data_IF_126283236519
#
_entry.id   IF_126283236519
#
_cell.length_a   1.000
_cell.length_b   1.000
_cell.length_c   1.000
_cell.angle_alpha   90.00
_cell.angle_beta   90.00
_cell.angle_gamma   90.00
#
_symmetry.space_group_name_H-M   'P 1'
#
loop_
_entity.id
_entity.type
_entity.pdbx_description
1 polymer ?
#
# COMPACT_ATOMS: atom_id res chain seq x y z
N UNK A 1 -12.24 -28.74 -5.27
CA UNK A 1 -11.39 -29.02 -3.89
C UNK A 1 -12.35 -29.09 -2.70
N UNK A 2 -11.53 -29.19 -1.34
CA UNK A 2 -12.47 -29.63 -0.25
C UNK A 2 -11.61 -28.34 0.79
N UNK A 3 -12.77 -27.96 1.16
CA UNK A 3 -12.28 -26.81 2.44
C UNK A 3 -13.05 -26.99 3.55
N UNK A 4 -12.31 -26.49 4.80
CA UNK A 4 -13.25 -26.04 5.92
C UNK A 4 -13.50 -24.94 6.44
N UNK A 5 -14.76 -24.60 6.92
CA UNK A 5 -15.33 -23.25 7.39
C UNK A 5 -14.56 -23.05 8.72
N UNK A 6 -13.94 -22.48 8.99
CA UNK A 6 -13.31 -22.35 10.85
C UNK A 6 -14.30 -21.16 11.76
N UNK A 7 -15.09 -21.50 12.35
CA UNK A 7 -16.11 -20.77 13.15
C UNK A 7 -15.92 -20.55 14.57
N UNK A 8 -15.32 -21.57 14.92
CA UNK A 8 -14.40 -21.86 16.89
C UNK A 8 -13.54 -21.99 16.87
N UNK A 9 -13.22 -21.19 17.95
CA UNK A 9 -11.88 -21.03 18.95
C UNK A 9 -10.94 -22.44 18.79
N UNK A 10 -11.45 -23.74 18.82
CA UNK A 10 -10.68 -24.93 19.23
C UNK A 10 -10.11 -25.25 17.57
N UNK A 11 -11.29 -24.78 16.28
CA UNK A 11 -10.90 -25.44 15.20
C UNK A 11 -9.55 -24.48 14.52
N UNK A 12 -9.67 -23.05 15.03
CA UNK A 12 -8.75 -22.41 15.46
C UNK A 12 -7.65 -22.65 15.41
N UNK A 13 -7.47 -23.22 16.53
CA UNK A 13 -6.24 -23.64 16.99
C UNK A 13 -5.39 -25.14 17.10
N UNK A 14 -6.49 -26.03 16.40
CA UNK A 14 -6.43 -27.11 15.56
C UNK A 14 -5.42 -26.64 14.38
N UNK A 15 -6.21 -25.67 13.55
CA UNK A 15 -5.36 -25.28 12.07
C UNK A 15 -3.93 -24.42 11.93
N UNK A 16 -3.64 -23.41 13.25
CA UNK A 16 -2.70 -23.55 13.25
C UNK A 16 -1.82 -24.20 14.15
N UNK A 17 -1.83 -25.09 14.78
CA UNK A 17 -1.16 -26.02 15.24
C UNK A 17 -0.38 -27.19 14.25
N UNK A 18 -1.62 -27.36 13.03
CA UNK A 18 -1.18 -28.28 11.83
C UNK A 18 -0.39 -27.40 11.09
N UNK A 19 -0.47 -25.95 11.03
CA UNK A 19 0.26 -25.01 9.95
C UNK A 19 1.47 -24.74 10.29
N UNK A 20 2.06 -24.94 11.93
CA UNK A 20 2.77 -24.64 12.45
C UNK A 20 4.02 -25.49 12.56
N UNK A 21 3.73 -27.12 11.67
CA UNK A 21 4.13 -28.05 11.38
C UNK A 21 5.07 -28.43 9.79
N UNK A 22 4.52 -26.89 9.12
CA UNK A 22 5.19 -26.75 7.68
C UNK A 22 6.28 -26.03 7.79
N UNK A 23 6.99 -25.78 6.30
CA UNK A 23 7.90 -24.97 5.91
C UNK A 23 6.76 -23.98 6.00
N UNK A 24 6.44 -23.84 4.98
CA UNK A 24 5.55 -22.31 4.24
C UNK A 24 3.99 -22.91 4.49
N UNK A 25 3.14 -21.60 4.57
CA UNK A 25 1.54 -21.62 4.40
C UNK A 25 1.03 -20.74 2.79
N UNK A 26 0.60 -20.49 2.50
CA UNK A 26 -0.29 -19.57 1.80
C UNK A 26 -1.74 -19.13 2.18
N UNK A 27 -1.36 -17.69 1.74
CA UNK A 27 -2.22 -16.82 2.84
C UNK A 27 -3.08 -15.91 1.83
N UNK A 28 -4.54 -15.94 2.05
CA UNK A 28 -4.87 -14.67 1.28
C UNK A 28 -6.16 -13.80 2.25
N UNK A 29 -6.55 -12.71 2.29
CA UNK A 29 -7.88 -12.52 2.98
C UNK A 29 -8.91 -11.67 1.84
N UNK A 30 -10.42 -11.59 2.61
CA UNK A 30 -10.96 -11.04 1.58
C UNK A 30 -11.75 -9.72 2.21
N UNK A 31 -11.66 -8.86 2.25
CA UNK A 31 -12.38 -7.32 2.48
C UNK A 31 -13.15 -6.80 1.72
N UNK A 32 -13.83 -5.62 2.47
CA UNK A 32 -15.03 -4.83 2.03
C UNK A 32 -14.01 -3.17 2.49
N UNK A 33 -13.73 -2.53 1.41
CA UNK A 33 -13.61 -0.89 1.44
C UNK A 33 -14.92 -0.17 0.65
N UNK A 34 -15.59 0.11 1.34
CA UNK A 34 -16.32 1.02 0.51
C UNK A 34 -16.69 2.67 1.13
N UNK A 35 -16.35 2.45 2.31
CA UNK A 35 -17.11 3.88 3.15
C UNK A 35 -16.35 3.84 4.27
N UNK A 36 -15.36 3.16 4.80
CA UNK A 36 -14.50 3.02 5.88
C UNK A 36 -13.53 3.43 5.87
N UNK A 37 -12.42 4.03 7.00
CA UNK A 37 -11.29 4.16 6.54
C UNK A 37 -10.64 2.92 6.65
N UNK A 38 -10.67 2.07 7.66
CA UNK A 38 -9.82 1.15 7.26
C UNK A 38 -10.84 -0.52 6.26
N UNK A 39 -10.01 -1.12 5.94
CA UNK A 39 -10.95 -2.10 4.85
C UNK A 39 -11.69 -3.06 6.81
N UNK A 40 -12.51 -3.37 5.86
CA UNK A 40 -13.18 -4.86 7.07
C UNK A 40 -13.09 -5.91 6.44
N UNK A 41 -12.26 -6.77 7.34
CA UNK A 41 -12.52 -8.00 7.01
C UNK A 41 -13.47 -8.84 6.81
N UNK A 42 -13.24 -9.94 6.27
CA UNK A 42 -14.47 -10.50 5.69
C UNK A 42 -14.32 -12.08 5.76
N UNK A 43 -13.21 -12.20 5.37
CA UNK A 43 -12.62 -13.83 5.52
C UNK A 43 -11.03 -13.99 5.95
N UNK A 44 -10.10 -14.75 5.96
CA UNK A 44 -9.11 -14.94 5.53
C UNK A 44 -8.81 -16.61 5.13
N UNK A 45 -7.88 -17.12 4.85
CA UNK A 45 -7.67 -18.31 3.52
C UNK A 45 -6.31 -18.52 3.99
N UNK A 46 -6.56 -19.89 4.42
CA UNK A 46 -5.32 -20.54 5.04
C UNK A 46 -4.75 -21.88 3.95
N UNK A 47 -3.84 -22.27 3.31
CA UNK A 47 -3.81 -23.29 2.88
C UNK A 47 -2.12 -23.60 3.60
N UNK A 48 -2.04 -24.92 3.92
CA UNK A 48 -1.19 -25.88 4.83
C UNK A 48 -0.05 -26.39 3.80
N UNK A 49 -0.58 -26.55 2.41
CA UNK A 49 -0.17 -28.30 1.66
C UNK A 49 -0.57 -29.60 1.88
N UNK A 50 -1.91 -29.55 3.00
CA UNK A 50 -2.71 -30.35 3.30
C UNK A 50 -4.67 -30.27 3.23
N UNK A 51 -4.35 -28.88 4.27
CA UNK A 51 -6.44 -28.45 3.94
C UNK A 51 -6.44 -27.23 3.73
N UNK A 52 -7.27 -26.29 3.21
CA UNK A 52 -7.41 -25.48 3.21
C UNK A 52 -8.70 -25.08 3.93
N UNK A 53 -8.48 -23.93 4.54
CA UNK A 53 -9.11 -23.22 6.15
C UNK A 53 -9.21 -21.89 5.48
N UNK A 54 -10.97 -21.75 5.72
CA UNK A 54 -11.67 -20.61 5.42
C UNK A 54 -12.05 -19.84 7.06
N UNK A 55 -11.36 -19.23 7.39
CA UNK A 55 -11.55 -18.68 8.75
C UNK A 55 -12.19 -17.77 9.05
N UNK A 56 -13.42 -17.78 9.39
CA UNK A 56 -14.65 -16.57 9.32
C UNK A 56 -14.36 -15.60 10.99
N UNK A 57 -13.69 -14.45 10.58
CA UNK A 57 -13.03 -13.83 11.44
C UNK A 57 -14.21 -12.88 12.51
N UNK A 58 -15.39 -12.75 12.22
CA UNK A 58 -16.79 -12.38 12.57
C UNK A 58 -17.38 -13.61 13.29
N UNK A 59 -17.08 -14.48 12.73
CA UNK A 59 -17.64 -15.36 14.01
C UNK A 59 -16.29 -15.96 15.08
N UNK A 60 -15.94 -15.35 14.64
CA UNK A 60 -14.12 -15.87 16.25
C UNK A 60 -14.31 -15.00 16.99
N UNK A 61 -14.43 -15.20 18.74
CA UNK A 61 -13.97 -14.00 19.66
C UNK A 61 -12.87 -13.94 19.70
N UNK A 62 -11.65 -14.70 19.63
CA UNK A 62 -10.24 -15.22 19.53
C UNK A 62 -9.97 -15.34 18.54
N UNK A 63 -8.63 -14.47 17.96
CA UNK A 63 -7.62 -14.34 17.07
C UNK A 63 -6.57 -14.84 17.35
N UNK A 64 -5.99 -15.14 18.44
CA UNK A 64 -4.58 -15.13 19.42
C UNK A 64 -3.74 -16.46 18.22
N UNK A 65 -4.46 -17.51 18.02
CA UNK A 65 -3.74 -18.15 17.23
C UNK A 65 -2.92 -18.14 16.35
N UNK A 66 -4.12 -17.56 15.63
CA UNK A 66 -3.89 -17.18 14.18
C UNK A 66 -2.93 -16.02 14.48
N UNK A 67 -2.81 -14.92 15.10
CA UNK A 67 -1.74 -13.99 15.37
C UNK A 67 -0.43 -14.36 15.62
N UNK A 68 0.10 -16.07 16.50
CA UNK A 68 0.92 -16.44 16.83
C UNK A 68 1.79 -17.30 15.71
N UNK A 69 0.85 -17.82 14.75
CA UNK A 69 0.85 -18.25 13.35
C UNK A 69 1.73 -17.20 12.51
N UNK A 70 0.98 -15.87 12.41
CA UNK A 70 1.62 -14.60 11.51
C UNK A 70 2.59 -14.04 12.06
N UNK A 71 3.42 -14.29 13.28
CA UNK A 71 4.38 -13.88 14.14
C UNK A 71 5.42 -15.26 13.74
N UNK A 72 5.13 -16.69 13.97
CA UNK A 72 5.75 -17.48 14.04
C UNK A 72 6.89 -17.66 12.72
N UNK A 73 8.18 -17.49 13.07
CA UNK A 73 9.77 -17.32 12.52
C UNK A 73 9.52 -18.63 11.40
N UNK A 74 9.19 -20.01 12.06
CA UNK A 74 9.84 -21.55 11.74
C UNK A 74 8.62 -21.47 10.33
N UNK A 75 7.94 -20.73 10.33
CA UNK A 75 6.86 -21.14 9.34
C UNK A 75 6.76 -19.41 8.20
N UNK A 76 7.06 -20.16 6.35
CA UNK A 76 6.97 -18.72 6.01
C UNK A 76 5.60 -18.79 5.75
N UNK A 77 4.84 -17.13 5.38
CA UNK A 77 3.75 -16.34 4.90
C UNK A 77 3.87 -16.54 3.70
N UNK A 78 3.52 -17.11 2.77
CA UNK A 78 3.30 -16.73 1.66
C UNK A 78 1.84 -16.42 0.82
N UNK A 79 1.69 -15.30 0.28
CA UNK A 79 0.58 -14.23 -0.66
C UNK A 79 0.86 -14.05 -1.63
N UNK A 80 -0.35 -13.71 -2.88
CA UNK A 80 0.52 -13.08 -3.92
C UNK A 80 -0.21 -11.44 -4.09
N UNK A 81 0.66 -10.10 -4.54
CA UNK A 81 0.08 -9.28 -4.89
C UNK A 81 -0.94 -8.16 -3.07
N UNK A 82 0.48 -8.96 -2.10
CA UNK A 82 -0.12 -8.74 -0.91
C UNK A 82 -0.57 -7.30 0.19
N UNK A 83 -0.23 -6.19 -1.00
CA UNK A 83 -0.06 -4.78 -0.62
C UNK A 83 -1.60 -4.81 0.47
N UNK A 84 -2.66 -5.08 0.07
CA UNK A 84 -3.26 -4.39 0.78
C UNK A 84 -3.83 -5.33 1.89
N UNK A 85 -3.86 -7.01 1.87
CA UNK A 85 -3.85 -7.77 3.20
C UNK A 85 -2.66 -7.24 4.49
N UNK A 86 -1.39 -6.52 4.11
CA UNK A 86 -0.66 -6.18 4.98
C UNK A 86 -1.38 -4.94 5.71
N UNK A 87 -1.88 -4.11 4.96
CA UNK A 87 -2.75 -3.22 5.96
C UNK A 87 -3.69 -3.77 6.37
N UNK A 88 -4.86 -5.04 5.54
CA UNK A 88 -5.96 -5.44 6.54
C UNK A 88 -5.54 -6.32 8.24
N UNK A 89 -4.02 -6.83 7.68
CA UNK A 89 -3.35 -7.52 8.95
C UNK A 89 -2.78 -6.74 10.20
N UNK A 90 -2.28 -5.44 9.40
CA UNK A 90 -1.99 -4.40 10.88
C UNK A 90 -3.73 -3.94 10.88
N UNK A 91 -4.36 -3.37 10.97
CA UNK A 91 -5.63 -2.98 11.24
C UNK A 91 -6.19 -4.08 11.99
N UNK A 92 -6.41 -5.02 11.78
CA UNK A 92 -7.44 -6.65 12.53
C UNK A 92 -6.27 -6.73 13.99
N UNK A 93 -4.84 -6.76 13.26
CA UNK A 93 -4.38 -7.75 14.46
C UNK A 93 -3.25 -7.03 15.49
N UNK A 94 -2.95 -5.60 14.58
CA UNK A 94 -1.94 -4.78 15.06
C UNK A 94 -0.31 -5.52 14.48
N UNK A 95 -0.37 -6.37 13.62
CA UNK A 95 1.21 -7.01 13.23
C UNK A 95 0.82 -7.49 11.53
N UNK A 96 2.23 -7.89 10.93
CA UNK A 96 2.45 -7.90 9.90
C UNK A 96 2.93 -9.95 10.16
N UNK A 97 2.63 -10.34 9.12
CA UNK A 97 3.70 -11.68 9.13
C UNK A 97 4.93 -11.41 8.79
N UNK A 98 5.40 -12.71 9.55
CA UNK A 98 7.04 -12.96 9.43
C UNK A 98 7.33 -13.87 9.49
N UNK A 99 7.89 -14.65 8.88
CA UNK A 99 8.91 -13.85 7.56
C UNK A 99 7.46 -14.23 6.32
N UNK A 100 7.85 -13.24 5.61
CA UNK A 100 6.24 -13.87 4.19
C UNK A 100 7.39 -13.33 3.05
N UNK A 101 6.82 -14.00 2.24
CA UNK A 101 7.24 -13.54 0.67
C UNK A 101 5.97 -13.32 0.00
N UNK A 102 5.83 -12.53 -1.06
CA UNK A 102 4.92 -11.98 -2.11
C UNK A 102 5.45 -12.77 -3.52
N UNK A 103 4.50 -13.47 -3.91
CA UNK A 103 4.82 -14.43 -5.06
C UNK A 103 4.63 -13.41 -6.42
N UNK A 104 4.08 -12.19 -6.51
CA UNK A 104 3.81 -11.37 -7.21
C UNK A 104 5.24 -10.30 -7.88
N UNK A 105 5.67 -10.57 -6.36
CA UNK A 105 7.25 -9.73 -6.23
C UNK A 105 8.15 -10.55 -6.83
N UNK A 106 7.92 -12.11 -6.35
CA UNK A 106 8.98 -13.18 -6.98
C UNK A 106 8.87 -13.21 -8.74
N UNK A 107 7.52 -13.20 -9.01
CA UNK A 107 7.24 -13.23 -10.30
C UNK A 107 8.09 -11.88 -10.79
N UNK A 108 8.30 -11.04 -10.87
CA UNK A 108 8.44 -9.65 -11.30
C UNK A 108 10.13 -9.80 -11.23
N UNK A 109 10.53 -10.48 -10.36
CA UNK A 109 12.08 -10.69 -10.51
C UNK A 109 12.15 -11.93 -12.13
N UNK A 110 11.22 -12.60 -12.12
CA UNK A 110 11.52 -13.84 -13.23
C UNK A 110 10.69 -13.11 -14.81
N UNK A 111 10.56 -11.68 -14.52
CA UNK A 111 9.79 -11.04 -16.13
C UNK A 111 8.72 -11.42 -16.20
N UNK A 112 7.65 -11.63 -15.38
CA UNK A 112 6.34 -11.88 -15.95
C UNK A 112 5.64 -10.57 -15.69
N UNK A 113 6.03 -9.42 -15.15
CA UNK A 113 5.61 -7.88 -15.13
C UNK A 113 5.65 -7.67 -13.49
N UNK A 114 4.75 -6.62 -13.36
CA UNK A 114 5.22 -5.72 -12.12
C UNK A 114 4.29 -6.18 -11.44
N UNK A 115 2.89 -6.26 -12.01
CA UNK A 115 1.55 -6.18 -11.63
C UNK A 115 0.61 -7.32 -12.53
N UNK A 116 1.45 -8.53 -12.73
CA UNK A 116 0.59 -10.13 -13.04
C UNK A 116 -0.20 -10.46 -11.85
N UNK A 117 -1.19 -10.70 -12.03
CA UNK A 117 -2.08 -11.07 -11.07
C UNK A 117 -2.17 -12.35 -11.23
N UNK A 118 -2.88 -12.62 -9.68
CA UNK A 118 -2.72 -13.73 -9.42
C UNK A 118 -3.52 -15.09 -10.54
N UNK A 119 -4.49 -14.58 -11.21
CA UNK A 119 -5.42 -15.53 -12.36
C UNK A 119 -4.15 -15.95 -13.43
N UNK A 120 -3.57 -14.77 -13.52
CA UNK A 120 -2.35 -14.59 -15.32
C UNK A 120 -1.63 -15.85 -14.62
N UNK A 121 -1.05 -16.16 -13.55
CA UNK A 121 -0.03 -16.72 -12.92
C UNK A 121 -0.61 -17.86 -13.13
N UNK A 122 -1.85 -18.61 -12.01
CA UNK A 122 -2.55 -20.17 -12.40
C UNK A 122 -2.77 -20.17 -13.74
N UNK A 123 -2.89 -19.58 -14.82
CA UNK A 123 -3.00 -19.87 -16.00
C UNK A 123 -1.84 -20.47 -16.74
N UNK A 124 -0.69 -19.44 -16.57
CA UNK A 124 0.53 -19.90 -17.26
C UNK A 124 1.43 -21.08 -15.82
N UNK A 125 1.17 -21.73 -15.05
CA UNK A 125 1.70 -22.50 -14.44
C UNK A 125 1.01 -23.41 -14.36
N UNK A 126 -0.23 -23.58 -13.85
CA UNK A 126 -0.90 -24.28 -13.44
C UNK A 126 -1.56 -25.12 -14.58
N UNK A 127 -1.62 -24.01 -15.63
CA UNK A 127 -2.92 -24.90 -17.37
C UNK A 127 -4.25 -24.50 -16.96
N UNK A 128 -4.70 -23.48 -15.76
CA UNK A 128 -6.12 -23.23 -15.09
C UNK A 128 -6.63 -21.69 -15.44
N UNK A 129 -7.69 -21.72 -15.66
CA UNK A 129 -8.27 -20.12 -16.00
C UNK A 129 -9.72 -20.38 -14.54
N UNK A 130 -9.13 -19.35 -13.72
CA UNK A 130 -9.89 -18.82 -12.86
C UNK A 130 -11.25 -18.08 -12.82
N UNK A 131 -12.27 -18.71 -12.66
CA UNK A 131 -13.22 -17.63 -12.68
C UNK A 131 -13.19 -16.59 -11.80
N UNK A 132 -13.54 -15.18 -12.27
CA UNK A 132 -13.08 -14.13 -11.37
C UNK A 132 -14.79 -13.28 -11.03
N UNK A 133 -15.75 -14.17 -10.95
CA UNK A 133 -17.19 -13.64 -10.44
C UNK A 133 -17.20 -12.97 -9.39
N UNK A 134 -16.18 -13.48 -8.53
CA UNK A 134 -16.60 -13.03 -6.66
C UNK A 134 -15.77 -12.10 -6.49
N UNK A 135 -14.23 -11.69 -7.30
CA UNK A 135 -13.57 -10.80 -6.66
C UNK A 135 -13.93 -9.41 -6.33
N UNK A 136 -16.06 -8.89 -6.21
CA UNK A 136 -15.91 -7.83 -6.12
C UNK A 136 -17.31 -8.05 -5.05
N UNK A 137 -17.13 -9.42 -4.51
CA UNK A 137 -18.71 -9.44 -3.83
C UNK A 137 -18.70 -8.95 -2.40
N UNK A 138 -19.92 -9.19 -1.67
CA UNK A 138 -20.04 -8.94 -0.20
C UNK A 138 -19.63 -9.81 0.65
N UNK A 139 -18.06 -9.54 1.18
CA UNK A 139 -17.61 -10.49 2.02
C UNK A 139 -17.96 -10.45 3.28
N UNK A 140 -18.95 -9.30 3.64
CA UNK A 140 -19.06 -9.13 5.01
C UNK A 140 -20.72 -9.95 5.16
N UNK A 141 -21.20 -10.46 4.08
CA UNK A 141 -22.19 -11.10 3.92
C UNK A 141 -22.19 -12.29 4.89
N UNK A 142 -23.40 -12.82 5.26
CA UNK A 142 -23.49 -14.18 6.18
C UNK A 142 -25.02 -14.79 6.01
N UNK A 143 -24.82 -16.19 5.63
CA UNK A 143 -23.50 -16.86 4.82
C UNK A 143 -23.04 -16.37 3.60
N UNK A 144 -21.93 -16.74 3.69
CA UNK A 144 -21.27 -16.48 2.73
C UNK A 144 -21.45 -17.97 1.75
N UNK A 145 -21.85 -16.85 0.39
CA UNK A 145 -22.52 -18.83 -0.43
C UNK A 145 -20.89 -19.33 -0.90
N UNK A 146 -21.81 -20.49 -1.50
CA UNK A 146 -20.96 -21.60 -1.78
C UNK A 146 -19.67 -21.02 -2.90
N UNK A 147 -20.22 -20.43 -3.79
CA UNK A 147 -19.61 -19.56 -5.28
C UNK A 147 -18.04 -18.89 -4.53
N UNK A 148 -18.91 -17.70 -3.33
CA UNK A 148 -17.84 -16.99 -2.64
C UNK A 148 -16.68 -17.80 -1.87
N UNK A 149 -17.16 -19.42 -1.22
CA UNK A 149 -16.32 -19.95 -0.57
C UNK A 149 -15.44 -20.68 -1.43
N UNK A 150 -15.54 -21.29 -2.45
CA UNK A 150 -15.16 -21.95 -3.73
C UNK A 150 -13.86 -20.90 -4.39
N UNK A 151 -14.26 -19.72 -4.78
CA UNK A 151 -13.09 -18.73 -5.35
C UNK A 151 -11.84 -18.53 -4.39
N UNK A 152 -12.75 -18.37 -2.75
CA UNK A 152 -11.99 -17.56 -1.87
C UNK A 152 -10.87 -18.91 -1.41
N UNK A 153 -11.49 -20.21 -1.69
CA UNK A 153 -10.48 -21.57 -1.14
C UNK A 153 -9.80 -21.98 -2.31
N UNK A 154 -9.49 -21.41 -4.04
CA UNK A 154 -8.74 -21.10 -4.61
C UNK A 154 -7.39 -20.32 -4.62
N UNK A 155 -7.91 -19.14 -4.15
CA UNK A 155 -6.92 -18.40 -4.18
C UNK A 155 -5.64 -18.49 -3.03
N UNK A 156 -6.08 -19.39 -2.15
CA UNK A 156 -4.66 -20.40 -1.53
C UNK A 156 -4.35 -21.25 -2.03
N UNK A 157 -5.40 -22.14 -2.44
CA UNK A 157 -4.89 -23.73 -2.90
C UNK A 157 -4.16 -23.62 -3.94
N UNK A 158 -4.42 -22.85 -5.20
CA UNK A 158 -3.20 -22.31 -6.76
C UNK A 158 -2.42 -21.59 -6.33
N UNK A 159 -1.51 -21.16 -4.87
CA UNK A 159 -0.61 -20.35 -4.70
C UNK A 159 0.27 -21.68 -4.04
N UNK A 160 0.10 -22.21 -3.86
CA UNK A 160 1.22 -23.31 -3.50
C UNK A 160 1.81 -23.91 -4.36
N UNK A 161 1.14 -24.97 -5.45
CA UNK A 161 2.09 -24.61 -7.26
C UNK A 161 2.94 -23.39 -7.67
N UNK A 162 2.26 -22.40 -7.45
CA UNK A 162 2.90 -21.15 -8.16
C UNK A 162 4.06 -21.17 -7.11
N UNK A 163 3.69 -20.75 -5.77
CA UNK A 163 5.04 -20.65 -5.30
C UNK A 163 6.44 -21.42 -4.96
N UNK A 164 5.65 -22.81 -5.37
CA UNK A 164 7.25 -23.72 -5.67
C UNK A 164 7.96 -23.78 -7.02
N UNK A 165 7.00 -23.16 -7.83
CA UNK A 165 7.45 -22.90 -9.16
C UNK A 165 8.22 -22.02 -9.16
N UNK A 166 7.78 -20.82 -8.69
CA UNK A 166 8.53 -19.43 -8.72
C UNK A 166 9.95 -19.51 -7.63
N UNK A 167 9.76 -19.94 -6.40
CA UNK A 167 10.82 -20.23 -5.79
C UNK A 167 12.46 -20.81 -6.58
N UNK A 168 11.23 -22.29 -6.70
CA UNK A 168 12.85 -23.20 -7.45
C UNK A 168 13.83 -22.03 -8.31
N UNK A 169 12.98 -21.08 -9.03
CA UNK A 169 13.89 -20.33 -10.28
C UNK A 169 14.54 -19.04 -9.39
N UNK A 170 13.84 -18.21 -8.43
CA UNK A 170 14.32 -17.35 -7.82
C UNK A 170 15.72 -17.92 -7.05
N UNK A 171 15.93 -19.17 -6.40
CA UNK A 171 16.76 -19.56 -6.04
C UNK A 171 17.87 -20.12 -6.95
N UNK A 172 17.50 -20.73 -7.81
CA UNK A 172 18.78 -20.82 -9.31
C UNK A 172 19.00 -19.64 -9.48
N UNK A 173 18.59 -18.24 -9.22
CA UNK A 173 19.17 -16.88 -10.14
C UNK A 173 19.52 -16.42 -8.93
N UNK A 174 19.92 -16.76 -7.93
CA UNK A 174 20.14 -16.40 -6.71
C UNK A 174 19.72 -14.49 -6.35
N UNK A 175 18.18 -14.92 -6.59
CA UNK A 175 17.49 -13.64 -6.30
C UNK A 175 16.73 -13.47 -4.70
N UNK A 176 17.17 -14.54 -3.97
CA UNK A 176 16.16 -14.94 -2.62
C UNK A 176 15.92 -13.75 -2.08
N UNK A 177 17.13 -13.45 -1.53
CA UNK A 177 17.46 -12.37 -0.50
C UNK A 177 16.81 -11.11 -1.24
N UNK A 178 17.38 -10.48 -2.38
CA UNK A 178 16.21 -9.68 -3.06
C UNK A 178 14.81 -9.96 -3.09
N UNK A 179 14.43 -10.98 -3.22
CA UNK A 179 13.16 -10.93 -2.57
C UNK A 179 12.44 -10.23 -1.35
N UNK A 180 12.98 -11.02 -0.65
CA UNK A 180 13.18 -10.72 0.71
C UNK A 180 13.05 -9.35 1.11
N UNK A 181 13.92 -8.70 0.52
CA UNK A 181 14.10 -7.19 1.09
C UNK A 181 13.36 -6.70 0.55
N UNK A 182 12.53 -6.76 -1.37
CA UNK A 182 11.44 -5.99 -1.98
C UNK A 182 10.39 -6.31 -1.07
N UNK A 183 9.85 -7.48 -0.32
CA UNK A 183 8.91 -8.01 0.53
C UNK A 183 9.06 -7.03 2.04
N UNK A 184 10.18 -6.71 2.93
CA UNK A 184 10.34 -6.12 3.53
C UNK A 184 9.91 -4.76 3.83
N UNK A 185 10.64 -4.06 2.34
CA UNK A 185 10.44 -2.75 2.08
C UNK A 185 8.92 -2.52 1.82
N UNK A 186 8.43 -3.82 1.11
CA UNK A 186 6.44 -3.36 1.01
C UNK A 186 6.19 -3.09 2.08
N UNK A 187 6.49 -4.07 3.27
CA UNK A 187 5.57 -4.01 4.99
C UNK A 187 6.20 -2.98 5.45
N UNK A 188 7.42 -2.36 5.10
CA UNK A 188 7.72 -1.10 6.15
C UNK A 188 6.61 0.09 5.55
N UNK A 189 6.47 -0.18 4.21
CA UNK A 189 6.03 0.90 3.58
C UNK A 189 4.58 0.91 4.38
N UNK A 190 3.88 -0.01 4.31
CA UNK A 190 2.96 -0.44 5.23
C UNK A 190 2.26 0.17 6.90
N UNK A 191 3.24 0.48 7.45
CA UNK A 191 3.34 0.38 8.80
C UNK A 191 3.89 1.45 9.26
N UNK A 192 4.57 2.50 8.17
CA UNK A 192 5.19 3.80 8.10
C UNK A 192 4.20 4.46 8.52
N UNK A 193 4.21 5.15 10.15
CA UNK A 193 3.12 6.30 10.32
C UNK A 193 3.24 7.31 9.23
N UNK A 194 1.51 7.54 9.25
CA UNK A 194 1.53 8.68 8.32
C UNK A 194 1.52 9.99 9.02
N UNK A 195 2.40 10.61 8.35
CA UNK A 195 2.34 12.18 8.86
C UNK A 195 1.39 13.49 8.65
N UNK A 196 0.31 13.57 9.58
CA UNK A 196 -0.87 14.08 9.19
C UNK A 196 -0.33 15.46 9.28
N UNK A 197 0.46 16.27 9.68
CA UNK A 197 0.77 17.56 9.12
C UNK A 197 1.29 17.90 7.94
N UNK A 198 1.84 16.74 7.40
CA UNK A 198 2.21 17.15 5.70
C UNK A 198 1.11 16.13 4.97
N UNK A 199 -0.11 15.84 5.58
CA UNK A 199 -1.36 15.30 4.53
C UNK A 199 -1.69 16.08 3.66
N UNK A 200 -1.38 17.33 3.43
CA UNK A 200 -1.94 18.31 2.86
C UNK A 200 -1.02 18.39 1.37
N UNK A 201 -0.08 17.49 1.40
CA UNK A 201 0.65 17.52 0.19
C UNK A 201 0.24 16.56 -0.69
N UNK A 202 -0.32 15.36 0.07
CA UNK A 202 -0.86 14.92 -1.04
C UNK A 202 -2.24 14.88 -1.71
N UNK A 203 -2.75 16.06 -1.44
CA UNK A 203 -4.06 16.82 -1.80
C UNK A 203 -3.59 17.36 -3.50
N UNK A 204 -5.21 16.32 -4.52
CA UNK A 204 -4.77 16.55 -5.60
C UNK A 204 -4.68 18.14 -5.81
N UNK A 205 -3.86 18.66 -6.63
CA UNK A 205 -3.32 20.40 -6.84
C UNK A 205 -3.14 21.06 -5.29
N UNK A 206 -2.54 20.69 -4.43
CA UNK A 206 -1.74 21.47 -3.96
C UNK A 206 -0.70 22.26 -4.62
N UNK A 207 0.08 21.99 -5.24
CA UNK A 207 0.91 22.27 -6.29
C UNK A 207 0.40 23.85 -6.65
N UNK A 208 -0.97 23.66 -6.99
CA UNK A 208 -1.21 24.72 -7.14
C UNK A 208 -1.73 25.89 -6.96
N UNK A 209 -0.98 25.75 -5.40
CA UNK A 209 -1.50 26.66 -3.92
C UNK A 209 -0.30 27.71 -3.94
N UNK A 210 -0.64 29.08 -3.54
CA UNK A 210 0.48 29.30 -2.59
C UNK A 210 0.70 29.23 -1.39
N UNK A 211 1.61 29.79 -0.67
CA UNK A 211 2.20 29.61 0.67
C UNK A 211 1.03 29.97 1.64
N UNK A 212 0.09 31.56 1.49
CA UNK A 212 -0.69 31.74 2.02
C UNK A 212 -1.67 30.27 2.41
N UNK A 213 -2.31 29.75 0.97
CA UNK A 213 -3.17 29.25 0.65
C UNK A 213 -2.77 27.84 1.07
N UNK A 214 -1.26 27.04 0.96
CA UNK A 214 -1.11 25.99 1.68
C UNK A 214 -1.04 26.25 3.21
N UNK A 215 -0.90 27.42 3.64
CA UNK A 215 -1.28 27.65 5.31
C UNK A 215 -2.77 26.98 5.79
N UNK A 216 -3.61 27.74 5.02
CA UNK A 216 -5.31 27.18 4.70
C UNK A 216 -5.59 25.74 5.07
N UNK A 217 -4.93 24.96 4.33
CA UNK A 217 -4.87 23.82 3.58
C UNK A 217 -4.30 22.71 4.28
N UNK A 218 -3.56 23.17 4.84
CA UNK A 218 -2.62 22.26 6.14
C UNK A 218 -4.04 21.71 7.16
N UNK A 219 -3.79 22.15 7.92
CA UNK A 219 -4.64 22.16 9.09
C UNK A 219 -6.09 22.27 8.34
N UNK A 220 -6.55 21.98 7.28
CA UNK A 220 -7.60 21.25 7.05
C UNK A 220 -7.51 20.29 6.64
N UNK A 221 -6.15 19.67 5.89
CA UNK A 221 -6.24 18.30 5.05
C UNK A 221 -6.22 17.46 6.89
N UNK A 222 -4.84 17.98 7.50
CA UNK A 222 -4.46 17.24 9.17
C UNK A 222 -5.84 17.04 9.61
N UNK A 223 -6.56 17.81 10.04
CA UNK A 223 -8.68 17.90 10.63
C UNK A 223 -8.98 16.88 9.52
N UNK A 224 -9.40 16.81 8.25
CA UNK A 224 -9.77 16.03 7.79
C UNK A 224 -9.30 14.27 8.03
N UNK A 225 -7.97 14.12 7.81
CA UNK A 225 -7.42 13.04 8.29
C UNK A 225 -7.95 12.60 9.24
N UNK A 226 -7.58 13.32 10.46
CA UNK A 226 -8.22 12.63 11.94
C UNK A 226 -9.57 12.15 12.60
N UNK A 227 -10.33 13.15 11.46
CA UNK A 227 -11.95 13.17 11.69
C UNK A 227 -12.27 11.66 10.70
N UNK A 228 -11.44 11.26 9.43
CA UNK A 228 -11.77 10.20 9.11
C UNK A 228 -11.35 9.23 9.70
N UNK A 229 -10.43 8.85 10.30
CA UNK A 229 -9.73 8.22 11.05
C UNK A 229 -10.60 7.63 12.40
N UNK A 230 -10.56 8.76 13.16
CA UNK A 230 -11.81 8.62 14.69
C UNK A 230 -13.46 8.03 14.27
N UNK A 231 -13.49 8.43 12.87
CA UNK A 231 -15.25 8.22 12.67
C UNK A 231 -14.99 6.76 11.91
N UNK A 232 -14.19 6.45 11.42
CA UNK A 232 -14.04 5.43 10.27
C UNK A 232 -14.57 5.68 9.13
N UNK A 233 -14.49 6.53 8.37
CA UNK A 233 -14.40 7.01 7.09
C UNK A 233 -13.36 7.46 6.21
N UNK A 234 -14.06 7.05 4.81
CA UNK A 234 -12.89 7.40 3.68
C UNK A 234 -13.01 8.91 3.89
N UNK A 235 -11.78 9.30 3.61
CA UNK A 235 -10.79 10.96 3.46
C UNK A 235 -12.58 11.67 2.96
N UNK A 236 -12.58 11.20 1.90
CA UNK A 236 -13.92 11.64 0.85
C UNK A 236 -15.15 11.78 1.03
N UNK A 237 -16.00 10.86 2.27
CA UNK A 237 -17.06 10.81 3.19
C UNK A 237 -16.74 11.64 4.64
N UNK A 238 -15.95 12.74 4.64
CA UNK A 238 -15.75 13.75 5.68
C UNK A 238 -15.77 14.74 4.76
N UNK A 239 -15.08 14.96 4.10
CA UNK A 239 -15.40 16.28 2.84
C UNK A 239 -14.54 15.66 1.84
N UNK A 240 -14.92 16.04 0.42
CA UNK A 240 -14.30 15.94 -0.75
C UNK A 240 -13.30 16.69 -0.76
N UNK A 241 -11.93 15.77 -1.68
CA UNK A 241 -11.06 16.19 -1.70
C UNK A 241 -11.17 17.85 -2.81
N UNK A 242 -11.97 18.06 -3.65
CA UNK A 242 -12.03 19.13 -4.43
C UNK A 242 -12.26 20.10 -3.78
N UNK A 243 -13.78 19.83 -2.53
CA UNK A 243 -14.25 21.36 -1.78
C UNK A 243 -12.76 21.82 -0.97
N UNK A 244 -12.09 20.77 -0.44
CA UNK A 244 -11.23 20.79 0.94
C UNK A 244 -10.36 21.82 -0.06
N UNK A 245 -9.91 21.50 -1.02
CA UNK A 245 -8.99 22.44 -1.80
C UNK A 245 -9.68 24.21 -2.12
N UNK A 246 -10.45 23.81 -2.70
CA UNK A 246 -11.01 25.04 -3.51
C UNK A 246 -11.69 26.14 -2.41
N UNK A 247 -11.99 25.33 -0.88
CA UNK A 247 -11.98 26.32 0.11
C UNK A 247 -10.71 26.61 1.09
N UNK A 248 -9.65 26.45 0.91
CA UNK A 248 -8.31 26.84 1.28
C UNK A 248 -8.06 27.95 0.26
N UNK A 249 -7.95 27.49 -1.51
CA UNK A 249 -8.02 28.19 -2.24
C UNK A 249 -8.70 29.73 -2.46
N UNK A 250 -9.68 29.82 -1.87
CA UNK A 250 -10.44 31.03 -1.52
C UNK A 250 -10.61 31.67 -0.17
N UNK A 251 -10.07 31.01 1.00
CA UNK A 251 -10.35 31.32 1.91
C UNK A 251 -11.43 31.38 2.84
N UNK A 252 -12.48 30.45 2.25
CA UNK A 252 -13.59 31.00 3.01
C UNK A 252 -13.77 30.71 4.38
N UNK A 253 -14.00 31.61 5.00
CA UNK A 253 -14.67 31.66 6.33
C UNK A 253 -15.54 31.49 6.94
N UNK A 254 -16.96 31.83 5.74
CA UNK A 254 -18.38 31.91 5.69
C UNK A 254 -18.72 30.02 5.76
N UNK A 255 -20.17 29.20 6.28
CA UNK A 255 -20.49 27.82 6.48
C UNK A 255 -21.12 28.23 4.66
N UNK A 256 -21.68 29.58 4.95
CA UNK A 256 -22.73 29.70 4.09
C UNK A 256 -22.11 29.92 2.01
N UNK A 257 -21.20 30.29 2.28
CA UNK A 257 -20.01 30.93 1.24
C UNK A 257 -19.26 29.43 0.41
N UNK A 258 -18.97 28.56 1.76
CA UNK A 258 -18.44 27.03 1.27
C UNK A 258 -19.48 26.75 0.53
N UNK A 259 -21.06 26.27 1.11
CA UNK A 259 -22.21 26.07 0.47
C UNK A 259 -22.32 26.01 -1.40
N UNK A 260 -22.03 27.45 -1.54
CA UNK A 260 -22.47 27.94 -2.41
C UNK A 260 -21.60 27.57 -3.45
N UNK A 261 -20.20 26.86 -3.34
CA UNK A 261 -18.85 26.41 -3.79
C UNK A 261 -18.45 25.00 -3.89
N UNK A 262 -19.48 24.57 -3.50
CA UNK A 262 -19.35 23.17 -2.76
C UNK A 262 -19.71 22.14 -3.22
N UNK A 263 -19.38 20.50 -3.86
CA UNK A 263 -19.98 19.79 -5.02
C UNK A 263 -20.31 19.04 -3.70
N UNK A 264 -20.56 18.96 -2.70
CA UNK A 264 -21.07 18.17 -1.76
C UNK A 264 -21.20 18.90 -0.84
N UNK A 265 -22.71 19.65 -0.45
CA UNK A 265 -23.26 21.02 0.59
C UNK A 265 -23.86 20.26 1.55
N UNK A 266 -24.07 18.49 1.69
CA UNK A 266 -24.20 18.12 3.06
C UNK A 266 -23.23 18.12 3.98
N UNK A 267 -22.02 17.66 3.50
CA UNK A 267 -20.38 17.53 4.00
C UNK A 267 -20.39 18.98 4.70
N UNK A 268 -20.53 20.10 3.92
CA UNK A 268 -20.28 21.25 4.29
C UNK A 268 -21.66 21.79 5.56
N UNK A 269 -22.75 21.34 5.28
CA UNK A 269 -23.63 21.84 6.28
C UNK A 269 -23.12 20.70 7.37
N UNK A 270 -22.75 19.71 7.80
CA UNK A 270 -22.01 19.10 8.88
C UNK A 270 -21.12 19.76 9.56
N UNK A 271 -19.67 19.74 8.83
CA UNK A 271 -18.90 20.52 8.75
C UNK A 271 -18.47 22.07 9.08
N UNK A 272 -19.13 22.58 8.54
CA UNK A 272 -18.95 23.94 7.77
C UNK A 272 -18.34 25.36 9.35
N UNK A 273 -18.91 24.77 10.49
CA UNK A 273 -18.46 25.75 11.33
C UNK A 273 -17.25 25.57 11.85
N UNK A 274 -16.61 23.75 11.44
CA UNK A 274 -14.91 23.56 11.51
C UNK A 274 -14.10 23.98 11.00
N UNK A 275 -14.69 23.94 9.58
CA UNK A 275 -13.80 24.36 8.75
C UNK A 275 -13.35 25.76 8.78
N UNK A 276 -14.55 26.76 9.15
CA UNK A 276 -14.88 27.89 9.17
C UNK A 276 -13.86 28.02 10.21
N UNK A 277 -14.01 27.96 11.52
CA UNK A 277 -13.07 28.47 12.03
C UNK A 277 -11.63 27.89 12.12
N UNK A 278 -10.94 26.68 11.66
CA UNK A 278 -9.86 26.47 10.79
C UNK A 278 -9.18 27.64 9.79
N UNK A 279 -10.12 27.81 8.94
CA UNK A 279 -9.88 28.47 7.68
C UNK A 279 -9.56 29.91 8.51
N UNK A 280 -10.33 30.62 9.65
CA UNK A 280 -10.36 31.66 10.15
C UNK A 280 -8.87 31.82 11.26
N UNK A 281 -8.84 30.46 11.57
CA UNK A 281 -7.37 30.63 12.39
C UNK A 281 -6.29 30.55 11.33
N UNK A 282 -6.10 29.97 10.57
CA UNK A 282 -5.17 30.09 9.58
C UNK A 282 -4.77 31.61 9.10
N UNK A 283 -5.39 32.59 9.02
CA UNK A 283 -5.11 34.04 9.11
C UNK A 283 -4.21 34.50 10.20
N UNK A 284 -4.67 33.40 11.11
CA UNK A 284 -3.49 34.42 12.37
C UNK A 284 -1.75 33.70 12.06
N UNK A 285 -1.75 32.54 11.34
CA UNK A 285 -0.44 32.09 11.34
C UNK A 285 0.18 33.36 10.57
N UNK A 286 1.95 33.67 11.02
CA UNK A 286 2.79 34.25 10.83
C UNK A 286 3.13 33.95 9.29
N UNK A 287 3.29 34.86 8.76
CA UNK A 287 4.10 34.79 7.12
C UNK A 287 5.22 33.88 7.17
N UNK A 288 6.21 33.66 8.17
CA UNK A 288 7.38 33.42 8.32
C UNK A 288 6.84 31.95 8.59
N UNK A 289 5.72 31.33 9.38
CA UNK A 289 5.56 30.26 9.21
C UNK A 289 4.46 29.56 8.35
N UNK A 290 4.47 30.15 7.19
CA UNK A 290 3.69 29.82 6.02
C UNK A 290 4.46 28.24 5.57
N UNK A 291 3.91 27.38 5.08
CA UNK A 291 5.05 25.96 4.31
C UNK A 291 5.15 26.88 2.96
N UNK A 292 6.51 25.89 2.86
CA UNK A 292 6.94 26.30 1.81
C UNK A 292 6.13 25.79 0.19
N UNK A 293 6.64 26.26 -0.40
CA UNK A 293 6.15 26.45 -1.77
C UNK A 293 6.09 24.85 -2.35
N UNK A 294 4.94 23.49 -2.33
CA UNK A 294 5.24 22.38 -3.14
C UNK A 294 5.25 22.38 -4.82
N UNK A 295 6.96 22.88 -4.68
CA UNK A 295 7.41 22.78 -6.00
C UNK A 295 7.82 21.18 -6.89
N UNK A 296 6.86 20.78 -7.96
CA UNK A 296 6.83 19.55 -8.81
C UNK A 296 8.04 19.17 -9.13
N UNK A 297 9.11 18.10 -8.71
CA UNK A 297 9.91 18.04 -9.34
C UNK A 297 10.77 18.36 -11.12
N UNK A 298 9.78 18.07 -11.61
CA UNK A 298 10.22 18.32 -13.36
C UNK A 298 9.81 19.55 -13.36
N UNK A 299 9.62 20.67 -12.54
CA UNK A 299 9.47 21.64 -12.87
C UNK A 299 10.97 22.22 -12.91
N UNK A 300 11.80 21.23 -11.93
CA UNK A 300 13.14 22.13 -12.09
C UNK A 300 14.42 22.17 -12.98
N UNK A 301 14.71 22.99 -13.04
CA UNK A 301 15.73 23.25 -14.34
C UNK A 301 16.69 22.01 -14.49
N UNK A 302 17.02 21.43 -15.55
CA UNK A 302 17.68 20.14 -15.56
C UNK A 302 17.29 19.06 -15.54
N UNK A 303 15.95 18.99 -15.19
CA UNK A 303 15.27 18.07 -14.82
C UNK A 303 14.97 16.78 -15.93
N UNK A 304 14.73 17.36 -17.13
CA UNK A 304 14.13 16.55 -18.08
C UNK A 304 15.40 15.81 -18.60
N UNK A 305 16.20 16.57 -18.80
CA UNK A 305 17.74 16.14 -19.13
C UNK A 305 18.18 14.93 -17.92
N UNK A 306 18.43 15.22 -16.48
CA UNK A 306 18.75 14.40 -15.61
C UNK A 306 18.10 13.15 -15.40
N UNK A 307 16.49 12.65 -15.29
CA UNK A 307 15.89 12.15 -15.22
C UNK A 307 15.79 11.06 -16.69
N UNK A 308 16.32 11.80 -18.33
CA UNK A 308 16.89 10.81 -19.34
C UNK A 308 18.19 10.00 -19.15
N UNK A 309 18.94 10.82 -18.49
CA UNK A 309 20.46 10.16 -18.15
C UNK A 309 20.27 8.89 -17.14
N UNK A 310 19.19 9.07 -16.28
CA UNK A 310 19.23 8.07 -15.33
C UNK A 310 18.39 6.79 -15.99
N UNK A 311 17.42 7.60 -16.58
CA UNK A 311 16.68 6.04 -17.42
C UNK A 311 17.46 5.41 -18.01
N UNK A 312 18.76 5.78 -18.98
CA UNK A 312 19.36 5.30 -19.86
C UNK A 312 20.23 4.54 -18.70
N UNK A 313 20.90 5.09 -17.74
CA UNK A 313 21.44 3.97 -17.15
C UNK A 313 21.10 2.85 -16.52
N UNK A 314 19.74 2.62 -16.08
CA UNK A 314 18.76 1.78 -15.82
C UNK A 314 18.63 0.89 -16.58
N UNK A 315 18.10 1.07 -17.79
CA UNK A 315 18.29 0.43 -19.30
C UNK A 315 19.58 -0.45 -19.40
N UNK A 316 20.91 -0.31 -19.55
CA UNK A 316 22.16 -0.75 -19.16
C UNK A 316 21.76 -1.82 -18.23
N UNK A 317 21.55 -1.24 -17.03
CA UNK A 317 21.59 -2.56 -15.81
C UNK A 317 20.54 -3.56 -16.08
N UNK A 318 18.87 -3.45 -17.21
CA UNK A 318 18.06 -4.06 -16.73
C UNK A 318 18.76 -4.68 -18.42
N UNK A 319 19.43 -4.85 -19.22
CA UNK A 319 20.52 -5.41 -20.30
C UNK A 319 21.11 -6.52 -19.52
N UNK A 320 22.02 -6.30 -18.46
CA UNK A 320 22.91 -6.92 -17.94
C UNK A 320 22.04 -8.03 -17.07
N UNK A 321 20.96 -7.95 -16.13
CA UNK A 321 20.54 -8.19 -15.09
C UNK A 321 19.46 -9.31 -15.88
N UNK A 322 18.57 -8.75 -16.84
CA UNK A 322 17.30 -9.05 -17.14
C UNK A 322 16.18 -8.59 -16.97
N UNK A 323 16.11 -8.04 -15.63
CA UNK A 323 15.45 -7.34 -14.90
C UNK A 323 14.84 -6.15 -15.55
N UNK A 324 13.13 -6.20 -15.37
CA UNK A 324 12.21 -5.06 -15.95
C UNK A 324 12.92 -3.54 -15.62
N UNK A 325 13.31 -2.54 -16.88
CA UNK A 325 13.77 -1.33 -16.21
C UNK A 325 12.78 -0.67 -15.08
N UNK A 326 11.16 -1.12 -14.86
CA UNK A 326 10.70 -0.37 -14.67
C UNK A 326 10.36 -1.28 -12.85
N UNK A 327 10.85 -2.06 -12.78
CA UNK A 327 11.57 -3.08 -11.78
C UNK A 327 12.60 -2.29 -10.73
N UNK A 328 13.56 -2.36 -11.72
CA UNK A 328 14.95 -1.88 -11.29
C UNK A 328 14.53 -0.55 -10.84
N UNK A 329 13.96 0.36 -11.22
CA UNK A 329 13.78 1.63 -11.12
C UNK A 329 12.57 2.54 -11.66
N UNK A 330 11.41 2.36 -11.25
CA UNK A 330 10.19 3.48 -11.02
C UNK A 330 10.16 4.73 -11.33
N UNK A 331 9.29 5.34 -12.06
CA UNK A 331 9.51 7.09 -12.16
C UNK A 331 9.70 7.51 -10.40
N UNK A 332 8.62 6.77 -9.73
CA UNK A 332 8.80 7.17 -8.50
C UNK A 332 10.01 7.35 -7.16
N UNK A 333 10.32 5.65 -7.59
CA UNK A 333 12.05 5.70 -6.89
C UNK A 333 13.37 6.69 -7.45
N UNK A 334 13.05 7.10 -8.44
CA UNK A 334 14.11 7.97 -9.63
C UNK A 334 14.08 9.43 -9.00
N UNK A 335 12.51 9.95 -8.92
CA UNK A 335 12.36 11.07 -8.44
C UNK A 335 12.10 11.28 -7.16
N UNK A 336 12.57 10.66 -5.83
CA UNK A 336 12.63 10.20 -5.12
C UNK A 336 14.12 10.65 -4.12
N UNK A 337 14.69 9.75 -5.00
CA UNK A 337 16.33 10.29 -5.32
C UNK A 337 16.56 11.74 -6.06
N UNK A 338 16.44 12.11 -6.76
CA UNK A 338 16.61 13.35 -6.99
C UNK A 338 16.12 14.14 -5.97
N UNK A 339 14.56 14.22 -5.59
CA UNK A 339 14.24 15.27 -4.37
C UNK A 339 15.24 14.96 -3.09
N UNK A 340 15.81 13.62 -2.94
CA UNK A 340 17.28 13.81 -1.69
C UNK A 340 18.28 14.60 -1.92
N UNK A 341 18.55 14.31 -3.25
CA UNK A 341 20.11 15.03 -3.51
C UNK A 341 19.61 16.57 -3.89
N UNK A 342 17.99 16.93 -4.18
CA UNK A 342 18.66 18.63 -4.49
C UNK A 342 17.66 19.65 -3.42
N UNK A 343 16.65 18.65 -2.84
CA UNK A 343 15.97 19.47 -1.77
C UNK A 343 16.75 18.98 -0.49
N UNK A 344 16.94 17.88 -0.13
CA UNK A 344 17.68 17.72 1.11
C UNK A 344 19.49 17.32 1.24
N UNK A 345 19.53 18.07 0.45
CA UNK A 345 21.26 17.74 0.13
C UNK A 345 22.06 16.20 0.64
N UNK A 346 21.43 15.26 0.39
CA UNK A 346 21.44 13.98 0.99
C UNK A 346 21.59 13.45 2.52
N UNK A 347 20.71 14.62 3.06
CA UNK A 347 21.47 14.70 4.59
C UNK A 347 19.82 14.99 5.32
N UNK A 348 19.07 14.97 4.55
CA UNK A 348 17.25 14.78 5.49
C UNK A 348 16.72 14.07 4.74
N UNK A 349 15.29 14.31 5.32
CA UNK A 349 14.06 13.40 5.27
C UNK A 349 14.40 11.58 5.11
N UNK A 350 13.52 10.59 4.78
CA UNK A 350 13.87 9.21 4.37
C UNK A 350 14.51 9.01 3.14
N UNK A 351 15.73 8.00 3.50
CA UNK A 351 16.74 7.44 2.41
C UNK A 351 16.06 6.71 0.97
N UNK A 352 16.04 7.26 0.03
CA UNK A 352 15.71 6.46 -0.91
C UNK A 352 15.41 4.98 -1.20
N UNK A 353 14.49 4.59 -1.78
CA UNK A 353 14.70 3.21 -2.12
C UNK A 353 15.53 2.79 -3.08
N UNK A 354 16.23 3.30 -4.00
CA UNK A 354 17.52 3.23 -4.83
C UNK A 354 18.37 3.13 -3.97
N UNK A 355 18.63 3.79 -2.50
CA UNK A 355 19.70 3.82 -1.98
C UNK A 355 19.65 2.60 -0.77
N UNK A 356 18.96 1.54 -0.67
CA UNK A 356 18.39 0.70 0.49
C UNK A 356 18.75 -0.99 -0.40
N UNK A 357 19.31 -1.55 0.42
CA UNK A 357 19.13 -2.99 0.20
C UNK A 357 19.65 -3.55 -1.17
N UNK A 358 19.20 -4.24 -2.11
CA UNK A 358 20.14 -5.11 -3.18
C UNK A 358 20.67 -4.02 -4.16
N UNK A 359 19.32 -3.20 -4.48
CA UNK A 359 19.33 -1.71 -5.43
C UNK A 359 20.60 -0.94 -5.47
N UNK A 360 20.86 -0.17 -3.98
CA UNK A 360 21.88 0.45 -3.70
C UNK A 360 23.05 -0.13 -4.68
N UNK A 361 23.34 -1.28 -4.14
CA UNK A 361 24.96 -1.64 -4.73
C UNK A 361 24.90 -1.91 -6.44
N UNK A 362 23.88 -2.39 -6.93
CA UNK A 362 23.21 -3.12 -8.24
C UNK A 362 23.18 -1.39 -8.87
N UNK A 363 22.43 -0.97 -8.44
CA UNK A 363 22.10 0.91 -9.13
C UNK A 363 22.51 1.91 -8.65
N UNK A 364 21.92 1.99 -7.30
CA UNK A 364 21.88 3.19 -6.73
C UNK A 364 22.92 3.92 -6.33
N UNK A 365 23.82 3.51 -6.26
CA UNK A 365 25.38 4.16 -5.79
C UNK A 365 25.76 4.99 -7.33
N UNK A 366 25.28 4.26 -8.29
CA UNK A 366 26.17 4.89 -9.88
C UNK A 366 24.66 6.09 -10.12
N UNK A 367 23.59 5.66 -9.79
CA UNK A 367 22.65 6.99 -10.43
C UNK A 367 23.20 7.99 -9.43
N UNK A 368 23.15 8.23 -7.97
CA UNK A 368 23.51 9.05 -6.83
C UNK A 368 24.76 9.71 -7.20
N UNK A 369 25.81 9.22 -7.87
CA UNK A 369 26.84 9.87 -8.38
C UNK A 369 26.65 10.45 -9.71
N UNK A 370 25.36 10.20 -10.34
CA UNK A 370 25.26 11.16 -11.66
C UNK A 370 24.31 12.60 -11.86
N UNK A 371 23.93 12.54 -9.89
CA UNK A 371 23.25 13.92 -9.61
C UNK A 371 23.89 14.40 -9.24
N UNK A 372 24.36 15.47 -9.86
CA UNK A 372 24.96 17.13 -9.26
C UNK A 372 24.45 17.52 -8.50
N UNK A 373 24.71 18.56 -7.34
CA UNK A 373 24.19 19.20 -6.61
C UNK A 373 23.77 20.26 -6.94
N UNK A 374 22.48 20.74 -6.53
CA UNK A 374 21.85 22.02 -7.31
C UNK A 374 22.16 23.52 -7.35
N UNK A 375 22.99 24.18 -8.44
CA UNK A 375 23.18 25.30 -8.34
C UNK A 375 22.01 26.41 -8.34
#
# INVERSE_FOLDING_TARGET
MKYNIIKEVSQLEDVCTAARQQEAVMLDTEFVRIRTFFPQLGLIQLYDGHQVSLIDPLALSDMTAFVQLLQDKSVMKVLHACGEDLEVFQNSFGCLPEPFVDTQIMAAFLGYGLSTGFATLVQDIVDLELDKSESRADWLARPLSDKQLDYAAGDVYYLQPIYDHLKQQIVAQDWWQAVLDEAQLQADKRVAEYDIDNAYQDVKGAWQLNRKQLATLKPLASWRYSEARRRDLALNFVVKEQDLLTIAKLGLVSPKRMEEVATDVRSIQRHGNTLSQIVANSYKIAESEYPELIVPIHDYRGYKHLFKRLKDEVKKVSHTTGLATEFLASKKQINQLISWVWKCDRQTGPLPELMQSWRKDMLGDTLNTMIDHRD
#
